data_IF_602726779594
#
_entry.id   IF_602726779594
#
_cell.length_a   1.000
_cell.length_b   1.000
_cell.length_c   1.000
_cell.angle_alpha   90.00
_cell.angle_beta   90.00
_cell.angle_gamma   90.00
#
_symmetry.space_group_name_H-M   'P 1'
#
loop_
_entity.id
_entity.type
_entity.pdbx_description
1 polymer ?
#
# COMPACT_ATOMS: atom_id res chain seq x y z
N UNK A 1 2.45 12.22 -11.85
CA UNK A 1 2.35 10.48 -11.67
C UNK A 1 0.90 9.91 -11.43
N UNK A 2 0.28 9.66 -12.70
CA UNK A 2 -1.25 9.14 -11.62
C UNK A 2 -1.22 7.99 -12.10
N UNK A 3 -0.64 7.04 -10.44
CA UNK A 3 -0.77 5.58 -10.25
C UNK A 3 -1.94 5.04 -9.77
N UNK A 4 -2.80 5.95 -9.40
CA UNK A 4 -4.67 5.12 -8.91
C UNK A 4 -5.16 4.62 -10.11
N UNK A 5 -4.66 4.48 -11.58
CA UNK A 5 -5.23 3.83 -12.29
C UNK A 5 -4.42 2.56 -12.95
N UNK A 6 -3.14 2.10 -12.19
CA UNK A 6 -2.11 0.98 -12.59
C UNK A 6 -2.74 -0.28 -11.88
N UNK A 7 -2.22 -1.44 -12.48
CA UNK A 7 -2.43 -2.64 -12.02
C UNK A 7 -2.26 -2.00 -10.69
N UNK A 8 -2.50 -3.38 -9.36
CA UNK A 8 -2.43 -3.68 -8.16
C UNK A 8 -1.73 -4.85 -7.82
N UNK A 9 -0.90 -5.42 -9.14
CA UNK A 9 0.16 -6.31 -8.97
C UNK A 9 1.12 -6.11 -9.73
N UNK A 10 2.39 -6.60 -9.87
CA UNK A 10 3.37 -6.58 -10.26
C UNK A 10 2.87 -6.95 -12.13
N UNK A 11 3.42 -5.94 -12.83
CA UNK A 11 3.35 -6.20 -14.45
C UNK A 11 4.48 -5.44 -15.31
N UNK A 12 4.28 -6.41 -16.33
CA UNK A 12 5.16 -5.39 -17.43
C UNK A 12 4.63 -4.55 -17.81
N UNK A 13 4.55 -3.05 -18.50
CA UNK A 13 4.35 -2.05 -18.36
C UNK A 13 4.12 -1.78 -19.94
N UNK A 14 3.10 -1.39 -20.82
CA UNK A 14 3.03 -0.79 -22.19
C UNK A 14 3.91 0.18 -22.65
N UNK A 15 5.15 0.40 -23.28
CA UNK A 15 5.80 1.51 -23.67
C UNK A 15 5.36 2.78 -23.79
N UNK A 16 4.23 2.63 -24.31
CA UNK A 16 3.34 3.52 -24.63
C UNK A 16 2.79 4.47 -23.65
N UNK A 17 2.42 3.65 -22.34
CA UNK A 17 1.44 4.30 -21.39
C UNK A 17 1.91 2.95 -20.09
N UNK A 18 2.46 3.26 -19.27
CA UNK A 18 3.26 2.40 -18.12
C UNK A 18 1.67 2.19 -17.24
N UNK A 19 0.49 2.73 -17.35
CA UNK A 19 -0.44 2.22 -16.65
C UNK A 19 -0.99 1.10 -17.15
N UNK A 20 -0.67 0.46 -18.27
CA UNK A 20 -1.34 -0.72 -18.91
C UNK A 20 -0.42 -1.70 -18.51
N UNK A 21 -0.54 -2.73 -18.83
CA UNK A 21 -0.32 -4.14 -18.24
C UNK A 21 0.04 -4.56 -20.35
N UNK A 22 0.70 -4.92 -20.55
CA UNK A 22 1.17 -5.80 -22.04
C UNK A 22 2.13 -6.71 -21.91
N UNK A 23 2.35 -7.39 -22.81
CA UNK A 23 2.63 -8.71 -23.11
C UNK A 23 3.66 -8.84 -22.28
N UNK A 24 4.09 -10.09 -21.38
CA UNK A 24 5.91 -9.79 -20.62
C UNK A 24 6.63 -9.50 -21.17
N UNK A 25 7.55 -8.45 -20.61
CA UNK A 25 8.68 -7.95 -21.35
C UNK A 25 9.52 -8.43 -20.10
N UNK A 26 10.34 -9.40 -20.46
CA UNK A 26 11.52 -10.18 -19.03
C UNK A 26 12.33 -9.32 -18.60
N UNK A 27 12.49 -8.01 -19.06
CA UNK A 27 13.60 -7.18 -18.87
C UNK A 27 13.07 -5.90 -18.13
N UNK A 28 11.99 -5.85 -17.73
CA UNK A 28 11.00 -4.67 -17.04
C UNK A 28 9.81 -5.53 -16.18
N UNK A 29 10.32 -5.30 -15.01
CA UNK A 29 8.74 -5.21 -14.13
C UNK A 29 8.62 -4.03 -13.31
N UNK A 30 7.18 -3.41 -13.02
CA UNK A 30 6.54 -2.46 -12.38
C UNK A 30 6.22 -3.16 -11.17
N UNK A 31 6.77 -2.51 -10.08
CA UNK A 31 5.78 -2.41 -9.05
C UNK A 31 4.99 -1.59 -8.51
N UNK A 32 3.95 -1.26 -8.71
CA UNK A 32 2.90 -0.43 -8.64
C UNK A 32 3.08 -0.25 -6.96
N UNK A 33 2.51 1.20 -6.55
CA UNK A 33 2.32 1.83 -4.91
C UNK A 33 0.65 1.51 -4.85
N UNK A 34 -0.21 0.05 -4.41
CA UNK A 34 -0.88 -0.17 -4.50
C UNK A 34 -1.77 0.54 -3.88
N UNK A 35 -3.46 0.53 -4.72
CA UNK A 35 -4.29 1.06 -3.78
C UNK A 35 -5.24 0.68 -3.42
N UNK A 36 -5.81 1.50 -2.44
CA UNK A 36 -7.55 0.94 -1.67
C UNK A 36 -8.79 1.65 -1.39
N UNK A 37 -9.44 1.09 -1.34
CA UNK A 37 -10.82 1.90 -1.68
C UNK A 37 -10.82 2.25 0.50
N UNK A 38 -11.13 3.65 0.81
CA UNK A 38 -10.74 4.56 1.89
C UNK A 38 -11.86 5.68 2.28
N UNK A 39 -12.39 5.26 3.24
CA UNK A 39 -13.45 6.28 3.62
C UNK A 39 -12.84 6.89 4.81
N UNK A 40 -12.45 8.43 4.94
CA UNK A 40 -12.52 9.27 6.31
C UNK A 40 -14.02 10.45 6.27
N UNK A 41 -13.38 10.96 7.31
CA UNK A 41 -15.16 11.97 7.89
C UNK A 41 -15.21 13.04 7.25
N UNK A 42 -14.20 13.57 6.31
CA UNK A 42 -14.67 14.53 4.77
C UNK A 42 -15.17 14.26 3.79
N UNK A 43 -15.13 12.59 3.55
CA UNK A 43 -15.29 12.01 2.24
C UNK A 43 -16.84 11.67 2.22
N UNK A 44 -17.39 11.63 1.06
CA UNK A 44 -19.07 11.55 0.39
C UNK A 44 -18.71 10.05 -0.04
N UNK A 45 -17.57 9.28 -0.66
CA UNK A 45 -18.00 7.68 -0.90
C UNK A 45 -16.35 7.30 -0.60
N UNK A 46 -16.03 6.30 -1.30
CA UNK A 46 -14.96 5.38 -0.89
C UNK A 46 -13.93 6.24 -2.10
N UNK A 47 -13.03 6.41 -1.55
CA UNK A 47 -11.64 6.74 -2.64
C UNK A 47 -10.76 6.11 -2.77
N UNK A 48 -10.10 5.65 -3.50
CA UNK A 48 -9.53 5.02 -3.99
C UNK A 48 -8.02 6.35 -3.62
N UNK A 49 -7.12 5.07 -2.28
CA UNK A 49 -5.67 5.68 -1.87
C UNK A 49 -4.58 5.01 -1.94
N UNK A 50 -3.04 5.20 -2.02
CA UNK A 50 -2.31 4.76 -1.80
C UNK A 50 -2.26 3.87 -0.47
N UNK A 51 -1.94 2.47 -0.12
CA UNK A 51 -1.54 2.01 1.01
C UNK A 51 -0.39 3.02 1.83
N UNK A 52 -0.74 3.81 2.45
CA UNK A 52 0.41 4.88 3.57
C UNK A 52 -0.10 3.97 4.94
N UNK A 53 1.14 3.49 5.42
CA UNK A 53 1.25 3.00 6.96
C UNK A 53 0.95 3.98 7.98
N UNK A 54 1.40 5.42 7.75
CA UNK A 54 0.95 6.34 8.50
C UNK A 54 -0.10 7.12 8.68
N UNK A 55 -1.40 6.26 8.04
CA UNK A 55 -2.90 6.68 8.09
C UNK A 55 -3.40 6.46 9.52
N UNK A 56 -4.27 7.30 9.64
CA UNK A 56 -4.93 6.95 11.16
C UNK A 56 -5.76 5.73 11.53
N UNK A 57 -5.24 4.92 12.41
CA UNK A 57 -6.02 3.30 12.64
C UNK A 57 -6.86 3.43 12.33
N UNK A 58 -7.13 2.30 11.39
CA UNK A 58 -8.22 1.68 11.05
C UNK A 58 -8.65 2.10 9.70
N UNK A 59 -8.57 3.36 9.48
CA UNK A 59 -8.70 3.90 7.83
C UNK A 59 -8.41 2.70 6.63
N UNK A 60 -7.20 2.23 6.87
CA UNK A 60 -6.78 0.96 5.82
C UNK A 60 -8.05 -0.23 5.69
N UNK A 61 -8.54 -0.40 6.64
CA UNK A 61 -8.78 -1.92 7.69
C UNK A 61 -10.23 -2.15 6.28
N UNK A 62 -10.84 -1.93 5.95
CA UNK A 62 -11.81 -2.71 4.89
C UNK A 62 -11.13 -2.41 3.48
N UNK A 63 -10.32 -1.73 3.04
CA UNK A 63 -9.90 -1.86 1.54
C UNK A 63 -8.94 -2.70 1.99
N UNK A 64 -8.10 -2.58 2.71
CA UNK A 64 -7.26 -4.16 3.14
C UNK A 64 -7.75 -5.38 2.74
N UNK A 65 -9.02 -5.49 3.57
CA UNK A 65 -9.61 -6.82 3.62
C UNK A 65 -10.44 -7.21 2.14
N UNK A 66 -10.64 -6.17 1.10
CA UNK A 66 -10.97 -6.31 -0.01
C UNK A 66 -9.97 -6.67 -1.09
N UNK A 67 -8.16 -5.75 -0.66
CA UNK A 67 -7.26 -6.00 -1.35
C UNK A 67 -6.46 -7.49 -1.33
N UNK A 68 -7.07 -8.19 -0.05
CA UNK A 68 -6.47 -9.22 0.31
C UNK A 68 -6.65 -10.69 -0.40
N UNK A 69 -8.22 -10.18 -0.54
CA UNK A 69 -8.89 -11.08 -1.06
C UNK A 69 -8.76 -11.42 -3.08
N UNK A 70 -8.25 -10.37 -3.63
CA UNK A 70 -7.84 -10.36 -5.16
C UNK A 70 -6.31 -10.55 -5.30
N UNK A 71 -5.61 -9.93 -4.09
CA UNK A 71 -3.75 -9.69 -4.83
C UNK A 71 -3.01 -10.65 -3.39
N UNK A 72 -2.16 -11.00 -3.87
CA UNK A 72 -1.20 -11.78 -2.98
C UNK A 72 0.24 -10.91 -2.49
N UNK A 73 0.25 -9.91 -3.46
CA UNK A 73 1.48 -8.84 -2.64
C UNK A 73 0.91 -7.34 -2.69
N UNK A 74 1.87 -7.11 -1.59
CA UNK A 74 1.53 -5.56 -1.27
C UNK A 74 2.81 -4.52 -1.34
N UNK A 75 2.64 -3.58 -1.87
CA UNK A 75 3.70 -2.19 -1.99
C UNK A 75 3.11 -1.03 -1.55
N UNK A 76 3.48 -1.14 0.08
CA UNK A 76 2.88 0.23 0.77
C UNK A 76 3.63 1.58 0.81
N UNK A 77 3.71 2.60 0.91
CA UNK A 77 4.43 3.73 1.06
C UNK A 77 5.00 3.89 2.48
N UNK A 78 5.61 4.25 3.15
CA UNK A 78 6.40 4.57 4.05
C UNK A 78 6.83 5.93 4.18
N UNK A 79 7.03 6.81 4.17
CA UNK A 79 8.28 7.84 4.61
C UNK A 79 9.35 7.45 5.80
N UNK A 80 11.13 8.42 5.88
CA UNK A 80 11.41 7.74 6.97
C UNK A 80 10.77 8.77 8.23
N UNK A 81 10.41 9.90 8.03
CA UNK A 81 10.13 11.01 8.96
C UNK A 81 8.94 10.03 9.86
N UNK A 82 8.09 9.32 8.90
CA UNK A 82 6.80 8.85 9.66
C UNK A 82 7.41 7.69 10.78
N UNK A 83 8.42 6.98 10.54
CA UNK A 83 9.16 5.82 11.35
C UNK A 83 9.85 6.31 12.58
N UNK A 84 10.82 7.23 12.26
CA UNK A 84 11.94 7.64 13.19
C UNK A 84 11.66 8.14 14.43
N UNK A 85 10.63 9.21 14.49
CA UNK A 85 10.03 9.65 15.88
C UNK A 85 9.12 10.63 15.66
N UNK A 86 8.36 10.93 16.54
CA UNK A 86 7.27 12.12 16.34
C UNK A 86 7.40 13.37 15.89
N UNK A 87 7.59 13.13 14.58
CA UNK A 87 8.17 14.34 13.67
C UNK A 87 7.98 15.75 14.16
N UNK A 88 6.17 15.41 14.40
CA UNK A 88 5.58 16.80 14.28
C UNK A 88 4.85 17.14 16.17
N UNK A 89 5.68 16.97 17.09
CA UNK A 89 5.01 17.69 17.87
C UNK A 89 5.10 19.39 18.43
N UNK A 90 4.84 19.70 17.18
CA UNK A 90 3.46 20.95 17.54
C UNK A 90 2.56 21.28 18.11
N UNK A 91 2.22 21.63 19.14
CA UNK A 91 0.93 21.06 20.05
C UNK A 91 -0.43 21.94 19.08
N UNK A 92 0.05 22.82 18.27
CA UNK A 92 -0.87 23.48 17.15
C UNK A 92 -1.26 22.42 16.48
N UNK A 93 -0.59 21.58 15.66
CA UNK A 93 -1.42 21.03 14.45
C UNK A 93 -2.65 20.53 14.94
N UNK A 94 -3.91 21.05 14.76
CA UNK A 94 -5.05 20.15 14.35
C UNK A 94 -4.65 18.76 13.71
N UNK A 95 -5.18 17.79 14.60
CA UNK A 95 -5.42 16.32 13.78
C UNK A 95 -5.75 16.12 12.45
N UNK A 96 -4.81 15.51 11.46
CA UNK A 96 -4.97 15.31 10.14
C UNK A 96 -5.89 14.05 10.09
N UNK A 97 -7.53 14.10 8.97
CA UNK A 97 -8.17 13.25 9.01
C UNK A 97 -7.54 11.90 8.47
N UNK A 98 -7.03 11.79 7.69
CA UNK A 98 -6.35 11.20 7.06
C UNK A 98 -4.65 10.41 7.74
N UNK A 99 -3.71 11.01 7.84
CA UNK A 99 -2.49 10.76 8.19
C UNK A 99 -2.04 11.04 9.72
N UNK A 100 -1.90 10.23 10.69
CA UNK A 100 -1.30 10.43 12.43
C UNK A 100 -0.03 11.02 12.41
N UNK A 101 0.56 10.87 11.69
CA UNK A 101 1.98 11.60 12.28
C UNK A 101 2.81 10.79 13.63
N UNK A 102 2.19 9.86 13.53
CA UNK A 102 3.12 9.24 14.89
C UNK A 102 3.53 7.72 14.32
N UNK A 103 4.86 7.11 14.67
CA UNK A 103 5.50 6.22 14.67
C UNK A 103 4.32 5.05 15.13
N UNK A 104 3.63 5.28 16.00
CA UNK A 104 2.66 3.82 16.50
C UNK A 104 1.39 4.18 15.47
N UNK A 105 1.54 4.64 14.38
CA UNK A 105 0.42 5.03 14.02
C UNK A 105 0.81 3.73 12.18
N UNK A 106 2.66 3.70 12.06
CA UNK A 106 2.99 2.46 11.26
C UNK A 106 2.69 1.38 11.68
N UNK A 107 3.28 0.88 12.77
CA UNK A 107 3.32 -0.25 13.99
C UNK A 107 1.64 -0.63 13.69
N UNK A 108 0.95 0.19 14.18
CA UNK A 108 -0.56 -0.49 14.49
C UNK A 108 -1.31 -0.41 13.36
N UNK A 109 -0.66 -0.13 12.15
CA UNK A 109 -1.08 -0.49 10.85
C UNK A 109 -0.53 -1.49 10.15
N UNK A 110 0.79 -1.79 10.38
CA UNK A 110 1.37 -3.64 10.27
C UNK A 110 0.75 -4.57 11.02
N UNK A 111 0.80 -4.04 12.22
CA UNK A 111 -0.04 -5.03 12.89
C UNK A 111 -1.27 -5.54 12.47
N UNK A 112 -2.12 -4.11 11.80
CA UNK A 112 -3.58 -4.75 11.71
C UNK A 112 -3.45 -5.32 9.85
N UNK A 113 -2.07 -5.16 9.44
CA UNK A 113 -2.10 -6.32 7.94
C UNK A 113 -1.67 -7.60 8.46
N UNK A 114 -1.05 -8.05 9.57
CA UNK A 114 -0.47 -9.13 9.92
C UNK A 114 -2.07 -9.98 10.49
N UNK A 115 -2.47 -9.19 11.32
CA UNK A 115 -4.06 -10.06 11.85
C UNK A 115 -5.15 -10.03 10.69
N UNK A 116 -4.93 -9.46 10.11
CA UNK A 116 -6.20 -9.69 8.93
C UNK A 116 -5.76 -10.55 8.34
N UNK A 117 -4.16 -10.51 7.51
CA UNK A 117 -3.76 -11.89 6.39
C UNK A 117 -4.04 -13.18 7.56
N UNK A 118 -3.76 -12.99 8.76
CA UNK A 118 -4.27 -14.76 9.69
C UNK A 118 -5.46 -14.92 9.45
N UNK A 119 -6.25 -14.30 9.88
CA UNK A 119 -7.94 -14.13 9.72
C UNK A 119 -8.00 -14.62 8.43
N UNK A 120 -7.58 -14.18 7.13
CA UNK A 120 -8.12 -14.87 5.79
C UNK A 120 -7.19 -16.36 5.40
N UNK A 121 -6.39 -16.68 6.61
CA UNK A 121 -5.81 -17.45 6.27
C UNK A 121 -4.72 -17.71 5.51
N UNK A 122 -3.60 -16.56 5.52
CA UNK A 122 -2.57 -16.27 4.22
C UNK A 122 -1.89 -16.10 5.63
N UNK A 123 -0.07 -16.64 4.81
CA UNK A 123 0.84 -16.19 5.58
C UNK A 123 1.19 -15.07 4.83
N UNK A 124 2.29 -14.24 5.29
CA UNK A 124 3.12 -13.04 5.16
C UNK A 124 4.51 -13.33 5.26
N UNK A 125 5.13 -12.96 3.81
CA UNK A 125 7.04 -12.96 4.03
C UNK A 125 6.93 -11.55 3.54
N UNK A 126 7.68 -10.96 4.17
CA UNK A 126 8.59 -9.13 3.38
C UNK A 126 9.72 -9.98 2.64
N UNK A 127 9.81 -9.77 1.17
CA UNK A 127 10.37 -10.20 0.48
C UNK A 127 11.25 -8.67 -0.05
N UNK A 128 12.55 -8.61 -0.36
CA UNK A 128 13.39 -7.85 -0.96
C UNK A 128 12.65 -7.80 -3.02
N UNK A 129 12.60 -6.72 -3.32
CA UNK A 129 12.14 -6.65 -4.74
C UNK A 129 12.78 -7.68 -5.40
N UNK A 130 14.36 -7.49 -5.23
CA UNK A 130 15.18 -8.33 -6.05
C UNK A 130 14.60 -9.89 -6.10
N UNK A 131 13.97 -10.66 -4.92
CA UNK A 131 13.55 -12.16 -4.55
C UNK A 131 12.37 -11.97 -5.20
N UNK A 132 11.56 -11.01 -6.06
CA UNK A 132 10.54 -11.22 -5.84
C UNK A 132 10.44 -11.37 -7.63
N UNK A 133 11.39 -10.65 -8.05
CA UNK A 133 11.69 -10.55 -9.49
C UNK A 133 11.88 -12.01 -10.24
N UNK A 134 12.70 -12.93 -9.02
CA UNK A 134 13.24 -13.59 -9.17
C UNK A 134 12.37 -14.68 -9.61
N UNK A 135 11.06 -14.96 -9.20
CA UNK A 135 9.94 -15.73 -8.93
C UNK A 135 8.98 -15.41 -10.51
N UNK A 136 8.85 -14.16 -10.72
CA UNK A 136 7.92 -13.76 -11.75
C UNK A 136 8.76 -13.74 -13.45
N UNK A 137 10.55 -14.13 -13.65
CA UNK A 137 11.18 -14.34 -14.65
C UNK A 137 11.22 -15.29 -14.90
N UNK A 138 11.06 -16.88 -13.81
CA UNK A 138 11.79 -17.81 -13.95
C UNK A 138 9.94 -18.98 -14.12
N UNK A 139 8.81 -18.23 -14.12
CA UNK A 139 7.79 -18.21 -15.25
C UNK A 139 7.73 -18.33 -16.48
#
# INVERSE_FOLDING_TARGET
>A
IDWLNTPNKPYSPSISDYRIEKERNRNFLEFPLNTVKTKVSYDKDYLPRYVNLAFNKGVLREGLEEFFRENDTLVSITHPFEVVKDFFVDSNQKSHPLLSFKRQSVIDNLEDILILARRLNREIEFLKVSDIISTYTNE
#
